data_IF_537835929218
#
_entry.id   IF_537835929218
#
_cell.length_a   1.000
_cell.length_b   1.000
_cell.length_c   1.000
_cell.angle_alpha   90.00
_cell.angle_beta   90.00
_cell.angle_gamma   90.00
#
_symmetry.space_group_name_H-M   'P 1'
#
loop_
_entity.id
_entity.type
_entity.pdbx_description
1 polymer ?
#
# COMPACT_ATOMS: atom_id res chain seq x y z
N UNK A 1 -12.73 9.94 11.62
CA UNK A 1 -12.43 9.91 10.78
C UNK A 1 -12.99 9.30 9.03
N UNK A 2 -13.14 8.38 9.08
CA UNK A 2 -13.98 7.62 8.26
C UNK A 2 -15.10 8.05 7.86
N UNK A 3 -15.85 8.73 8.41
CA UNK A 3 -17.64 9.11 8.12
C UNK A 3 -17.02 9.83 7.13
N UNK A 4 -16.16 10.89 7.79
CA UNK A 4 -15.61 12.50 6.92
C UNK A 4 -15.15 11.53 5.12
N UNK A 5 -14.21 10.89 5.72
CA UNK A 5 -13.92 10.31 3.83
C UNK A 5 -14.92 9.63 3.17
N UNK A 6 -15.84 9.06 3.67
CA UNK A 6 -16.93 8.67 2.90
C UNK A 6 -17.99 9.75 2.68
N UNK A 7 -18.46 10.53 3.44
CA UNK A 7 -18.94 12.02 3.04
C UNK A 7 -18.39 12.82 2.00
N UNK A 8 -17.36 12.48 1.55
CA UNK A 8 -16.85 13.00 0.59
C UNK A 8 -15.79 12.83 -0.64
N UNK A 9 -16.26 11.12 -0.52
CA UNK A 9 -15.41 10.81 -1.65
C UNK A 9 -16.88 9.80 -2.44
N UNK A 10 -16.47 9.55 -3.49
CA UNK A 10 -17.44 8.31 -3.93
C UNK A 10 -17.38 6.93 -3.47
N UNK A 11 -15.54 6.47 -3.30
CA UNK A 11 -14.98 5.07 -2.58
C UNK A 11 -14.07 5.16 -2.31
N UNK A 12 -13.74 4.49 -0.78
CA UNK A 12 -12.85 4.82 0.17
C UNK A 12 -12.50 3.32 0.48
N UNK A 13 -11.34 3.29 0.08
CA UNK A 13 -10.58 1.84 0.52
C UNK A 13 -8.71 2.39 1.78
N UNK A 14 -8.86 1.54 2.19
CA UNK A 14 -8.50 1.22 3.70
C UNK A 14 -7.10 0.23 3.21
N UNK A 15 -5.71 0.63 3.44
CA UNK A 15 -4.55 -0.36 3.29
C UNK A 15 -3.81 -0.46 4.16
N UNK A 16 -3.45 -1.38 5.00
CA UNK A 16 -2.63 -1.54 6.07
C UNK A 16 -1.16 -1.78 5.31
N UNK A 17 0.37 -1.33 5.60
CA UNK A 17 1.24 -1.77 5.40
C UNK A 17 2.04 -2.43 6.62
N UNK A 18 2.73 -3.10 6.96
CA UNK A 18 3.90 -3.78 7.71
C UNK A 18 4.92 -4.68 7.33
N UNK A 19 5.83 -4.70 8.23
CA UNK A 19 6.96 -6.01 7.92
C UNK A 19 6.04 -7.06 8.55
N UNK A 20 6.67 -8.13 8.69
CA UNK A 20 6.62 -9.61 9.16
C UNK A 20 7.33 -10.73 8.97
N UNK A 21 7.05 -11.53 9.41
CA UNK A 21 7.29 -13.28 8.92
C UNK A 21 6.59 -14.09 8.12
N UNK A 22 6.75 -14.43 7.36
CA UNK A 22 5.69 -16.26 7.05
C UNK A 22 6.53 -17.10 7.51
N UNK A 23 6.10 -17.13 8.00
CA UNK A 23 6.50 -19.23 8.64
C UNK A 23 5.26 -20.29 8.29
N UNK A 24 5.83 -21.21 7.64
CA UNK A 24 5.80 -22.41 7.64
C UNK A 24 6.43 -23.55 8.18
N UNK A 25 4.99 -24.19 8.74
CA UNK A 25 5.36 -25.13 9.71
C UNK A 25 5.68 -26.68 8.78
N UNK A 26 7.08 -26.94 8.61
CA UNK A 26 7.42 -28.17 8.00
C UNK A 26 7.94 -29.37 9.12
N UNK A 27 7.24 -29.87 10.25
CA UNK A 27 7.60 -30.54 11.27
C UNK A 27 8.74 -29.64 11.84
N UNK A 28 10.03 -30.89 12.56
CA UNK A 28 10.96 -30.41 13.32
C UNK A 28 11.37 -28.77 13.45
N UNK A 29 11.36 -28.37 12.17
CA UNK A 29 11.86 -26.54 12.04
C UNK A 29 11.03 -26.16 11.23
N UNK A 30 10.11 -25.08 11.94
CA UNK A 30 9.73 -24.16 10.89
C UNK A 30 10.36 -23.08 10.08
N UNK A 31 10.18 -22.89 8.81
CA UNK A 31 10.67 -22.19 7.99
C UNK A 31 10.15 -20.74 7.84
N UNK A 32 11.05 -19.75 7.38
CA UNK A 32 10.78 -18.21 8.03
C UNK A 32 11.37 -17.54 6.51
N UNK A 33 10.59 -16.79 6.28
CA UNK A 33 10.63 -15.46 5.44
C UNK A 33 9.96 -14.51 6.02
N UNK A 34 11.02 -13.19 5.57
CA UNK A 34 10.51 -11.76 5.34
C UNK A 34 9.53 -11.24 4.41
N UNK A 35 8.30 -10.90 5.25
CA UNK A 35 7.53 -10.24 3.84
C UNK A 35 7.19 -8.76 4.44
N UNK A 36 6.82 -8.37 3.23
CA UNK A 36 5.74 -6.97 3.46
C UNK A 36 4.50 -7.26 3.51
N UNK A 37 3.71 -7.09 4.61
CA UNK A 37 2.53 -7.45 3.99
C UNK A 37 1.68 -6.18 4.08
N UNK A 38 0.47 -6.42 2.91
CA UNK A 38 -0.27 -5.51 3.18
C UNK A 38 -2.17 -5.93 3.51
N UNK A 39 -2.56 -5.52 3.94
CA UNK A 39 -3.96 -5.67 4.75
C UNK A 39 -4.67 -4.89 3.86
N UNK A 40 -5.75 -5.68 2.94
CA UNK A 40 -6.53 -4.48 2.33
C UNK A 40 -7.97 -4.74 2.39
N UNK A 41 -8.94 -3.46 2.49
CA UNK A 41 -9.95 -3.85 2.56
C UNK A 41 -11.46 -4.20 1.22
N UNK A 42 -12.28 -4.79 0.65
CA UNK A 42 -13.42 -4.96 0.20
C UNK A 42 -12.99 -4.01 -0.97
N UNK A 43 -12.58 -2.76 -1.02
CA UNK A 43 -12.77 -1.53 -1.80
C UNK A 43 -11.42 -1.78 -2.46
N UNK A 44 -10.16 -2.52 -2.49
CA UNK A 44 -8.97 -2.29 -2.95
C UNK A 44 -9.28 -3.04 -4.09
N UNK A 45 -8.34 -2.61 -5.43
CA UNK A 45 -7.81 -1.36 -5.86
C UNK A 45 -9.05 -0.48 -6.02
N UNK A 46 -8.29 0.66 -5.52
CA UNK A 46 -9.47 1.45 -6.36
C UNK A 46 -9.30 1.58 -7.68
N UNK A 47 -7.79 1.70 -8.25
CA UNK A 47 -7.64 1.81 -9.66
C UNK A 47 -6.84 1.25 -10.12
N UNK A 48 -7.04 0.14 -10.96
CA UNK A 48 -6.27 -0.62 -11.61
C UNK A 48 -6.47 -1.84 -11.52
N UNK A 49 -5.51 -3.07 -11.82
CA UNK A 49 -5.92 -4.33 -11.70
C UNK A 49 -4.69 -5.16 -11.10
N UNK A 50 -5.03 -5.86 -9.50
CA UNK A 50 -4.23 -6.99 -9.46
C UNK A 50 -4.19 -8.38 -10.24
N UNK A 51 -3.02 -8.36 -11.02
CA UNK A 51 -2.91 -9.36 -11.76
C UNK A 51 -1.97 -10.83 -10.75
N UNK A 52 -2.61 -11.87 -10.74
CA UNK A 52 -2.25 -13.01 -10.15
C UNK A 52 -2.11 -14.35 -10.81
N UNK A 53 -1.30 -15.47 -10.43
CA UNK A 53 -0.88 -16.69 -11.27
C UNK A 53 -1.53 -17.78 -10.08
N UNK A 54 -2.34 -18.51 -10.71
CA UNK A 54 -2.94 -18.69 -11.73
C UNK A 54 -4.12 -17.14 -11.30
N UNK A 55 -4.85 -17.07 -12.87
CA UNK A 55 -5.76 -15.58 -12.98
C UNK A 55 -6.88 -15.62 -12.46
N UNK A 56 -7.31 -15.27 -11.32
CA UNK A 56 -8.06 -15.39 -10.69
C UNK A 56 -8.50 -14.12 -10.06
N UNK A 57 -9.73 -13.40 -9.66
CA UNK A 57 -10.42 -12.36 -9.02
C UNK A 57 -9.57 -12.41 -7.95
N UNK A 58 -9.13 -10.70 -7.34
CA UNK A 58 -8.50 -10.40 -6.06
C UNK A 58 -9.19 -11.21 -4.65
N UNK A 59 -10.36 -10.47 -5.12
CA UNK A 59 -11.65 -10.69 -4.01
C UNK A 59 -12.06 -12.32 -3.99
N UNK A 60 -11.75 -13.17 -4.95
CA UNK A 60 -11.76 -14.92 -4.64
C UNK A 60 -10.48 -15.43 -3.79
N UNK A 61 -9.39 -14.69 -4.47
CA UNK A 61 -7.53 -14.97 -3.72
C UNK A 61 -8.05 -15.24 -2.40
N UNK A 62 -8.27 -13.76 -2.15
CA UNK A 62 -8.28 -13.09 -0.51
C UNK A 62 -9.50 -13.68 0.33
N UNK A 63 -10.59 -14.32 -0.52
CA UNK A 63 -11.81 -14.76 0.33
C UNK A 63 -11.88 -15.88 1.56
N UNK A 64 -12.37 -15.57 2.33
CA UNK A 64 -12.32 -16.37 3.96
C UNK A 64 -13.15 -17.53 3.66
N UNK A 65 -12.40 -18.43 3.15
CA UNK A 65 -13.16 -20.41 3.21
C UNK A 65 -13.08 -20.68 4.48
N UNK A 66 -12.35 -21.99 4.82
CA UNK A 66 -12.04 -21.98 6.16
C UNK A 66 -10.60 -21.24 7.08
N UNK A 67 -10.08 -21.12 6.23
CA UNK A 67 -8.86 -20.05 6.44
C UNK A 67 -9.14 -18.84 5.32
N UNK A 68 -8.64 -18.05 5.93
CA UNK A 68 -8.20 -16.61 4.87
C UNK A 68 -7.43 -16.70 4.23
N UNK A 69 -7.98 -16.42 2.33
CA UNK A 69 -6.86 -16.39 1.33
C UNK A 69 -5.74 -15.76 1.63
N UNK A 70 -4.92 -15.79 0.70
CA UNK A 70 -3.86 -14.64 0.85
C UNK A 70 -2.87 -14.91 -0.73
N UNK A 71 -2.29 -14.14 -0.79
CA UNK A 71 -1.48 -13.91 -2.49
C UNK A 71 -0.33 -13.18 -1.95
N UNK A 72 0.77 -14.03 -2.66
CA UNK A 72 2.10 -13.61 -2.18
C UNK A 72 2.86 -13.41 -3.65
N UNK A 73 4.03 -12.74 -3.39
CA UNK A 73 5.43 -12.48 -4.61
C UNK A 73 5.94 -13.80 -4.85
N UNK A 74 6.08 -14.22 -6.03
CA UNK A 74 7.08 -15.06 -6.40
C UNK A 74 7.98 -15.92 -5.33
N UNK A 75 9.25 -15.12 -5.49
CA UNK A 75 10.13 -14.89 -5.01
C UNK A 75 10.29 -15.77 -3.76
N UNK A 76 8.87 -15.15 -2.49
CA UNK A 76 8.61 -16.00 -1.16
C UNK A 76 8.21 -17.01 -1.33
N UNK A 77 7.67 -17.28 -2.69
CA UNK A 77 6.92 -18.95 -2.47
C UNK A 77 7.64 -19.66 -2.93
N UNK A 78 8.57 -19.21 -4.09
CA UNK A 78 9.83 -19.97 -4.47
C UNK A 78 11.12 -20.24 -3.32
N UNK A 79 11.14 -19.03 -2.38
CA UNK A 79 12.12 -19.65 -1.34
C UNK A 79 11.71 -20.24 -0.05
N UNK A 80 10.51 -20.59 0.43
CA UNK A 80 9.89 -21.02 1.31
C UNK A 80 9.03 -22.63 0.60
N UNK A 81 9.23 -22.62 -0.76
CA UNK A 81 8.77 -23.96 -1.50
C UNK A 81 7.69 -24.18 -0.81
N UNK A 82 6.99 -22.77 -1.10
CA UNK A 82 5.09 -23.45 -0.81
C UNK A 82 4.81 -23.47 -2.31
N UNK A 83 3.62 -23.98 -2.43
CA UNK A 83 2.74 -24.18 -3.52
C UNK A 83 0.77 -23.69 -3.03
N UNK A 84 0.36 -23.50 -4.10
CA UNK A 84 -1.04 -23.23 -4.13
C UNK A 84 -1.63 -24.14 -3.76
N UNK A 85 -2.63 -23.23 -2.42
CA UNK A 85 -3.11 -24.56 -1.47
C UNK A 85 -2.59 -24.58 -0.14
N UNK A 86 -0.84 -24.38 -0.26
CA UNK A 86 -0.32 -25.08 1.08
C UNK A 86 -0.81 -23.60 2.24
N UNK A 87 -0.68 -23.68 3.58
CA UNK A 87 -1.55 -23.26 4.68
C UNK A 87 0.38 -22.94 5.07
N UNK A 88 0.45 -21.22 5.40
CA UNK A 88 1.14 -20.15 6.20
C UNK A 88 0.75 -19.67 7.48
N UNK A 89 1.46 -19.04 8.27
CA UNK A 89 1.24 -18.53 9.40
C UNK A 89 2.25 -16.80 9.59
N UNK A 90 1.27 -15.93 9.48
CA UNK A 90 1.46 -14.39 10.04
C UNK A 90 1.13 -14.13 10.69
N UNK A 91 1.80 -14.07 12.12
CA UNK A 91 1.66 -14.08 13.71
C UNK A 91 0.72 -14.91 14.11
N UNK A 92 0.40 -14.96 14.52
CA UNK A 92 -0.82 -16.09 15.33
C UNK A 92 -1.93 -17.12 14.22
N UNK A 93 -2.11 -16.11 13.07
CA UNK A 93 -3.16 -16.31 12.46
C UNK A 93 -2.58 -17.37 10.83
N UNK A 94 -3.89 -18.58 10.60
CA UNK A 94 -2.93 -19.23 9.28
C UNK A 94 -3.71 -18.89 8.09
N UNK A 95 -3.40 -18.94 7.18
CA UNK A 95 -3.41 -17.94 5.76
C UNK A 95 -2.98 -18.89 4.86
N UNK A 96 -4.28 -19.22 3.63
CA UNK A 96 -3.93 -20.15 2.63
C UNK A 96 -3.50 -19.62 1.36
N UNK A 97 -2.78 -20.02 1.02
CA UNK A 97 -1.82 -19.27 -0.58
C UNK A 97 -2.74 -19.81 -1.82
N UNK A 98 -3.37 -19.15 -2.07
CA UNK A 98 -4.31 -18.95 -3.62
C UNK A 98 -3.61 -18.47 -4.79
N UNK A 99 -3.11 -17.69 -5.03
CA UNK A 99 -2.39 -17.14 -6.09
C UNK A 99 -1.07 -16.41 -5.48
N UNK A 100 0.19 -16.72 -6.45
CA UNK A 100 1.04 -15.81 -7.02
C UNK A 100 1.07 -14.30 -7.66
N UNK A 101 0.86 -13.18 -6.51
CA UNK A 101 0.84 -12.03 -6.75
C UNK A 101 2.57 -11.36 -8.15
N UNK A 102 1.46 -11.12 -9.46
CA UNK A 102 2.21 -10.61 -10.96
C UNK A 102 2.69 -8.89 -10.80
N UNK A 103 1.54 -8.82 -10.67
CA UNK A 103 1.77 -6.87 -10.93
C UNK A 103 0.55 -6.28 -9.91
N UNK A 104 1.09 -5.49 -9.33
CA UNK A 104 0.45 -4.39 -8.26
C UNK A 104 0.01 -3.42 -8.57
N UNK A 105 -1.19 -2.58 -8.83
CA UNK A 105 -0.95 -1.23 -9.78
C UNK A 105 -0.11 -0.10 -8.13
N UNK A 106 -0.47 -0.46 -7.11
CA UNK A 106 0.81 0.86 -6.41
C UNK A 106 1.74 0.03 -5.85
N UNK A 107 2.25 -0.74 -6.52
CA UNK A 107 3.66 -1.25 -6.21
C UNK A 107 4.85 -0.25 -6.34
N UNK A 108 4.42 0.55 -7.50
CA UNK A 108 5.37 2.11 -7.71
C UNK A 108 5.26 3.11 -6.75
N UNK A 109 4.49 3.09 -6.01
CA UNK A 109 3.75 4.36 -5.25
C UNK A 109 4.48 4.19 -3.97
N UNK A 110 4.44 3.16 -3.18
CA UNK A 110 4.69 2.64 -1.90
C UNK A 110 6.05 3.01 -1.30
N UNK A 111 6.70 3.52 -1.94
CA UNK A 111 8.86 3.52 -1.55
C UNK A 111 8.74 2.20 -1.84
N UNK A 112 10.33 2.27 -1.87
CA UNK A 112 11.44 1.15 -2.01
C UNK A 112 11.27 0.12 -0.79
N UNK A 113 9.52 -0.66 -1.04
CA UNK A 113 9.31 -1.47 -0.29
C UNK A 113 10.81 -2.81 -0.46
N UNK A 114 11.53 -2.94 0.51
CA UNK A 114 12.94 -3.79 0.19
C UNK A 114 12.24 -5.06 0.66
N UNK A 115 11.59 -5.89 -0.10
CA UNK A 115 11.27 -7.26 0.39
C UNK A 115 9.97 -7.78 -0.59
N UNK A 116 9.74 -9.53 -0.41
CA UNK A 116 8.97 -9.76 -1.14
C UNK A 116 7.39 -9.27 -0.46
N UNK A 117 5.92 -8.92 -1.21
CA UNK A 117 4.53 -8.77 -0.71
C UNK A 117 4.22 -10.12 -0.52
N UNK A 118 3.65 -9.98 0.73
CA UNK A 118 1.89 -10.95 0.97
C UNK A 118 0.95 -9.66 0.95
N UNK A 119 -0.40 -9.74 0.35
CA UNK A 119 -1.43 -9.67 0.18
C UNK A 119 -2.82 -10.09 1.01
N UNK A 120 -3.03 -10.02 2.17
CA UNK A 120 -4.59 -10.32 2.61
C UNK A 120 -5.52 -9.60 2.82
N UNK A 121 -6.54 -9.91 3.37
CA UNK A 121 -7.77 -9.10 3.70
C UNK A 121 -7.49 -8.86 5.41
N UNK A 122 -7.92 -7.35 5.77
CA UNK A 122 -7.59 -6.82 6.71
C UNK A 122 -8.33 -7.16 8.22
N UNK A 123 -9.73 -7.72 7.63
CA UNK A 123 -10.32 -8.49 8.35
C UNK A 123 -9.34 -9.97 8.84
N UNK A 124 -9.02 -10.79 7.81
CA UNK A 124 -8.21 -11.99 8.08
C UNK A 124 -6.88 -11.72 8.98
N UNK A 125 -6.81 -10.25 8.74
CA UNK A 125 -5.74 -9.96 10.23
C UNK A 125 -5.78 -9.63 11.60
N UNK A 126 -7.44 -9.80 11.83
CA UNK A 126 -7.75 -8.93 13.33
C UNK A 126 -7.13 -10.04 14.38
N UNK A 127 -7.45 -11.06 13.46
CA UNK A 127 -6.67 -12.08 14.88
C UNK A 127 -5.28 -12.62 14.87
N UNK A 128 -4.67 -12.05 14.41
CA UNK A 128 -3.05 -12.29 13.72
C UNK A 128 -1.84 -12.09 15.08
N UNK A 129 -2.79 -11.08 15.86
CA UNK A 129 -2.03 -9.92 16.74
C UNK A 129 -0.78 -9.26 15.95
N UNK A 130 -0.80 -9.16 14.85
CA UNK A 130 -0.29 -8.10 14.43
C UNK A 130 -0.18 -6.27 14.31
N UNK A 131 -1.03 -6.35 14.41
CA UNK A 131 -2.60 -4.65 14.19
C UNK A 131 -2.59 -4.42 15.82
N UNK A 132 -1.91 -5.02 16.78
CA UNK A 132 -2.47 -5.14 18.27
C UNK A 132 -1.80 -3.73 18.85
N UNK A 133 -1.79 -2.87 19.87
CA UNK A 133 -1.91 -1.68 20.46
C UNK A 133 0.04 -2.41 20.69
N UNK A 134 0.45 -0.53 19.77
CA UNK A 134 2.21 -0.84 20.16
C UNK A 134 2.90 -1.90 18.97
N UNK A 135 2.44 -2.08 18.07
CA UNK A 135 3.03 -2.54 17.12
C UNK A 135 3.25 -1.47 15.82
N UNK A 136 4.21 -0.97 14.60
CA UNK A 136 4.03 -0.47 13.73
C UNK A 136 3.95 -0.72 12.55
N UNK A 137 2.99 0.14 12.17
CA UNK A 137 2.31 -0.21 10.76
C UNK A 137 2.11 1.01 10.17
N UNK A 138 1.88 1.11 9.04
CA UNK A 138 1.32 2.63 8.12
C UNK A 138 0.28 2.01 7.53
N UNK A 139 -1.26 2.81 8.00
CA UNK A 139 -2.00 3.20 7.31
C UNK A 139 -2.55 4.01 6.53
N UNK A 140 -3.12 3.72 5.10
CA UNK A 140 -3.68 4.37 4.24
C UNK A 140 -4.99 4.34 4.21
N UNK A 141 -5.59 5.35 3.57
CA UNK A 141 -6.96 5.81 3.01
C UNK A 141 -6.58 6.28 1.81
N UNK A 142 -7.18 5.91 0.54
CA UNK A 142 -7.55 6.27 -0.48
C UNK A 142 -8.78 6.76 -1.21
N UNK A 143 -8.88 7.96 -1.34
CA UNK A 143 -10.39 8.81 -1.90
C UNK A 143 -10.73 8.72 -2.99
N UNK A 144 -11.31 8.20 -3.75
CA UNK A 144 -12.10 8.08 -5.24
C UNK A 144 -12.85 9.43 -5.06
N UNK A 145 -12.21 10.49 -5.47
CA UNK A 145 -13.50 12.03 -5.38
C UNK A 145 -14.35 11.70 -6.38
N UNK A 146 -15.58 12.77 -6.53
CA UNK A 146 -16.63 12.65 -7.57
C UNK A 146 -15.68 13.94 -8.52
N UNK A 147 -16.30 13.98 -9.91
CA UNK A 147 -15.94 14.56 -10.86
C UNK A 147 -15.90 16.17 -10.48
N UNK A 148 -14.74 16.74 -10.57
CA UNK A 148 -14.67 18.09 -10.39
C UNK A 148 -14.70 19.09 -9.31
N UNK A 149 -14.28 17.86 -7.96
CA UNK A 149 -14.05 18.39 -6.87
C UNK A 149 -12.95 18.99 -6.57
N UNK A 150 -12.84 19.69 -5.94
CA UNK A 150 -12.19 21.18 -5.75
C UNK A 150 -11.05 20.57 -4.52
N UNK A 151 -10.05 19.76 -4.62
CA UNK A 151 -8.87 19.27 -4.05
C UNK A 151 -8.28 20.34 -3.41
N UNK A 152 -8.28 21.74 -3.59
CA UNK A 152 -7.38 22.74 -2.65
C UNK A 152 -8.16 22.62 -1.28
N UNK A 153 -9.61 23.23 -1.74
CA UNK A 153 -10.77 22.87 -0.21
C UNK A 153 -10.80 21.76 0.78
N UNK A 154 -11.03 20.59 -0.05
CA UNK A 154 -10.82 19.46 0.77
C UNK A 154 -9.55 19.27 1.13
N UNK A 155 -8.53 19.06 0.96
CA UNK A 155 -7.01 19.28 1.43
C UNK A 155 -6.72 20.19 2.39
N UNK A 156 -7.74 21.44 2.46
CA UNK A 156 -7.60 22.71 3.93
C UNK A 156 -8.34 21.96 5.05
N UNK A 157 -9.37 21.27 4.17
CA UNK A 157 -10.36 21.08 5.33
C UNK A 157 -10.10 19.66 6.05
N UNK A 158 -9.18 18.61 5.40
CA UNK A 158 -8.63 17.63 5.69
C UNK A 158 -7.36 17.89 7.03
N UNK A 159 -6.67 18.69 6.41
CA UNK A 159 -5.74 18.77 7.70
C UNK A 159 -6.28 19.74 8.44
N UNK A 160 -7.32 20.75 8.53
CA UNK A 160 -7.83 21.29 9.79
C UNK A 160 -8.43 20.63 10.62
N UNK A 161 -9.01 19.21 10.08
CA UNK A 161 -9.89 18.57 11.04
C UNK A 161 -9.00 16.95 11.57
N UNK A 162 -7.54 16.86 10.93
CA UNK A 162 -7.23 15.82 11.11
C UNK A 162 -5.59 16.40 11.89
N UNK A 163 -5.41 17.42 11.88
CA UNK A 163 -4.41 18.36 12.46
C UNK A 163 -3.44 17.38 13.40
N UNK A 164 -4.46 17.25 14.40
CA UNK A 164 -3.80 16.53 16.11
C UNK A 164 -3.51 14.83 15.70
N UNK A 165 -3.80 14.56 14.73
CA UNK A 165 -3.99 12.73 14.42
C UNK A 165 -2.90 12.35 14.12
N UNK A 166 -1.61 13.05 13.42
CA UNK A 166 -0.50 13.03 12.69
C UNK A 166 -0.85 12.61 11.45
N UNK A 167 -2.13 12.60 10.94
CA UNK A 167 -2.76 12.25 9.34
C UNK A 167 -1.98 12.55 8.18
N UNK A 168 -1.27 12.20 7.39
CA UNK A 168 -1.10 13.25 5.92
C UNK A 168 -1.66 13.44 5.18
N UNK A 169 -2.27 14.24 3.89
CA UNK A 169 -2.81 14.63 3.32
C UNK A 169 -1.34 14.10 2.06
N UNK A 170 -2.25 13.45 0.79
CA UNK A 170 -1.02 13.77 -0.12
C UNK A 170 -2.70 13.67 -1.33
N UNK A 171 -2.42 14.43 -2.98
CA UNK A 171 -3.13 14.08 -3.95
C UNK A 171 -2.31 14.57 -4.94
N UNK A 172 -2.57 14.23 -6.34
CA UNK A 172 -2.33 14.50 -7.27
C UNK A 172 -1.51 15.62 -7.70
N UNK A 173 -1.60 16.89 -7.38
CA UNK A 173 -0.35 17.84 -7.00
C UNK A 173 0.65 17.29 -6.22
N UNK A 174 0.56 16.67 -5.56
CA UNK A 174 1.89 16.41 -4.79
C UNK A 174 2.41 15.32 -4.68
N UNK A 175 2.33 14.15 -5.61
CA UNK A 175 2.30 13.11 -5.73
C UNK A 175 3.79 12.95 -6.00
N UNK A 176 4.23 13.82 -6.50
CA UNK A 176 6.05 13.29 -6.78
C UNK A 176 6.58 14.76 -5.98
N UNK A 177 6.32 15.06 -4.48
CA UNK A 177 7.16 16.02 -4.00
C UNK A 177 8.79 16.21 -4.44
N UNK A 178 9.17 15.44 -4.42
CA UNK A 178 10.38 16.10 -4.70
C UNK A 178 10.95 16.41 -6.09
N UNK A 179 9.92 16.10 -7.56
CA UNK A 179 10.11 16.71 -8.55
C UNK A 179 9.82 17.85 -8.64
N UNK A 180 9.20 18.08 -7.96
CA UNK A 180 8.47 19.80 -8.24
C UNK A 180 9.57 20.48 -7.44
N UNK A 181 9.84 20.11 -6.27
CA UNK A 181 11.13 21.32 -5.76
C UNK A 181 12.14 21.07 -6.77
N UNK A 182 12.58 20.02 -7.15
CA UNK A 182 13.59 19.70 -8.17
C UNK A 182 13.46 20.71 -9.64
N UNK A 183 12.06 20.60 -9.94
CA UNK A 183 11.59 21.44 -11.30
C UNK A 183 11.88 22.93 -10.60
N UNK A 184 11.44 23.59 -9.43
CA UNK A 184 11.48 24.98 -8.87
C UNK A 184 13.04 25.13 -8.70
N UNK A 185 14.02 24.42 -7.85
CA UNK A 185 15.40 24.44 -8.12
C UNK A 185 15.90 24.63 -9.50
N UNK A 186 15.93 23.80 -10.32
CA UNK A 186 16.14 23.85 -11.81
C UNK A 186 15.74 25.68 -12.23
N UNK A 187 14.03 25.77 -12.23
CA UNK A 187 13.74 26.91 -12.50
C UNK A 187 14.65 28.15 -12.07
N UNK A 188 14.82 28.46 -10.69
CA UNK A 188 15.52 29.63 -10.29
C UNK A 188 16.73 29.39 -10.37
N UNK A 189 18.14 28.43 -10.66
CA UNK A 189 19.23 28.46 -11.71
C UNK A 189 19.18 28.84 -12.57
N UNK A 190 18.25 28.34 -13.50
CA UNK A 190 17.94 28.87 -15.21
C UNK A 190 17.89 30.46 -14.91
N UNK A 191 16.84 31.03 -13.94
CA UNK A 191 16.95 32.50 -14.28
C UNK A 191 18.47 33.37 -14.08
N UNK A 192 18.89 32.97 -12.80
CA UNK A 192 20.28 33.59 -12.36
C UNK A 192 21.22 33.37 -13.17
N UNK A 193 21.38 32.00 -13.88
CA UNK A 193 22.11 31.63 -15.20
C UNK A 193 21.88 32.79 -16.30
N UNK A 194 20.71 32.85 -16.73
CA UNK A 194 20.01 33.86 -17.83
C UNK A 194 20.51 35.41 -17.38
N UNK A 195 20.47 35.59 -16.33
CA UNK A 195 20.56 37.39 -15.30
C UNK A 195 22.21 37.25 -15.91
N UNK A 196 22.61 36.31 -15.09
CA UNK A 196 24.11 36.61 -15.13
C UNK A 196 24.74 36.72 -16.95
N UNK A 197 23.90 35.59 -17.78
CA UNK A 197 24.65 35.92 -19.27
C UNK A 197 24.26 37.21 -19.65
N UNK A 198 22.91 37.69 -19.12
CA UNK A 198 22.89 39.34 -19.86
C UNK A 198 24.12 40.26 -18.99
N UNK A 199 23.81 40.15 -17.85
CA UNK A 199 25.10 40.89 -16.91
C UNK A 199 26.44 40.98 -17.33
N UNK A 200 27.04 40.07 -18.34
CA UNK A 200 28.26 39.33 -18.77
C UNK A 200 28.19 39.90 -20.18
N UNK A 201 27.35 39.81 -21.13
CA UNK A 201 27.13 40.24 -22.19
C UNK A 201 26.56 41.33 -23.04
N UNK A 202 26.22 42.15 -22.40
CA UNK A 202 25.78 43.15 -22.59
C UNK A 202 26.77 44.31 -21.98
#
# INVERSE_FOLDING_TARGET
ERAWMEANATRVSETVDFRSMVVVDRGETPERGLTQVRGVDGAYPLYGTVELDPEIPLEEALATTDRPGAVMDQLLIDRLALAVGDVFRLGTQEFELRAALVTEPDGASGGFGLGPRTIVTLEGLEGSGLLAPGTLYDSQYRLALPEGAELAALAEDARARFEDTGMRWRDSRNGAPGVQEFVDRIGAFLVLVGLAGLAVGG
#
